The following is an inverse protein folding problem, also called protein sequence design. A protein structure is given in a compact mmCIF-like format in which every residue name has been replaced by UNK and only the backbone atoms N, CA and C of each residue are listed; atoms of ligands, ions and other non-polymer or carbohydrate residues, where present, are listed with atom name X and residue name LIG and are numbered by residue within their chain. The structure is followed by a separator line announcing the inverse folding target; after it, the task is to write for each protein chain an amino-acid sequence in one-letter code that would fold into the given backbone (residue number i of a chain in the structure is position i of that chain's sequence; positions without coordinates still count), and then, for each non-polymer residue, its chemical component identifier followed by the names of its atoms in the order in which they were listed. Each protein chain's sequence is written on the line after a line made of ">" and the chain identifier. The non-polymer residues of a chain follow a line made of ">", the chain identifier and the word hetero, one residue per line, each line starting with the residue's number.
data_IF_085095893338
#
_entry.id   IF_085095893338
#
_cell.length_a   1.000
_cell.length_b   1.000
_cell.length_c   1.000
_cell.angle_alpha   90.00
_cell.angle_beta   90.00
_cell.angle_gamma   90.00
#
_symmetry.space_group_name_H-M   'P 1'
#
loop_
_entity.id
_entity.type
_entity.pdbx_description
1 polymer ?
#
# COMPACT_ATOMS: atom_id res chain seq x y z
N UNK A 1 23.21 -0.46 -28.78
CA UNK A 1 23.99 0.17 -27.46
C UNK A 1 23.49 -0.45 -26.24
N UNK A 2 22.14 0.12 -25.91
CA UNK A 2 21.21 -0.57 -24.16
C UNK A 2 21.36 -2.16 -24.46
N UNK A 3 20.54 -2.44 -25.53
CA UNK A 3 20.52 -4.29 -25.62
C UNK A 3 22.02 -5.36 -25.55
N UNK A 4 22.95 -4.51 -26.16
CA UNK A 4 24.37 -5.30 -25.77
C UNK A 4 25.17 -5.19 -25.11
N UNK A 5 25.08 -4.16 -24.60
CA UNK A 5 25.20 -4.28 -23.06
C UNK A 5 24.79 -4.92 -22.12
N UNK A 6 23.56 -5.11 -22.26
CA UNK A 6 22.83 -5.66 -21.58
C UNK A 6 23.29 -6.90 -21.12
N UNK A 7 23.02 -7.56 -22.49
CA UNK A 7 23.65 -9.07 -23.20
C UNK A 7 25.39 -9.30 -22.76
N UNK A 8 25.87 -8.95 -22.92
CA UNK A 8 27.54 -8.87 -22.67
C UNK A 8 28.36 -7.89 -21.41
N UNK A 9 27.37 -7.89 -20.38
CA UNK A 9 27.94 -6.49 -19.85
C UNK A 9 29.49 -6.75 -19.24
N UNK A 10 30.03 -8.05 -18.85
CA UNK A 10 31.11 -8.24 -18.14
C UNK A 10 32.30 -7.83 -19.95
N UNK A 11 31.78 -8.11 -20.74
CA UNK A 11 33.11 -7.29 -22.23
C UNK A 11 32.92 -5.93 -22.17
N UNK A 12 31.45 -5.11 -21.78
CA UNK A 12 31.36 -3.71 -22.36
C UNK A 12 31.99 -3.32 -20.84
N UNK A 13 31.89 -3.81 -19.55
CA UNK A 13 32.85 -2.90 -18.94
C UNK A 13 34.45 -3.09 -18.49
N UNK A 14 34.61 -4.35 -18.90
CA UNK A 14 36.06 -4.17 -19.46
C UNK A 14 36.70 -2.66 -20.64
N UNK A 15 35.66 -2.67 -21.25
CA UNK A 15 36.09 -1.47 -22.12
C UNK A 15 35.31 -0.51 -21.85
N UNK A 16 35.03 -0.26 -20.92
CA UNK A 16 34.10 0.93 -20.47
C UNK A 16 34.24 2.50 -21.17
N UNK A 17 35.86 2.48 -21.09
CA UNK A 17 36.54 3.76 -21.00
C UNK A 17 36.07 4.05 -22.75
N UNK A 18 36.32 3.56 -23.61
CA UNK A 18 36.25 3.33 -25.49
C UNK A 18 34.44 3.74 -25.41
N UNK A 19 33.27 4.10 -24.56
CA UNK A 19 32.07 4.15 -24.17
C UNK A 19 32.11 5.75 -24.19
N UNK A 20 32.96 6.48 -23.90
CA UNK A 20 32.75 7.92 -23.79
C UNK A 20 32.98 8.50 -24.58
N UNK A 21 31.64 8.83 -24.94
CA UNK A 21 31.24 9.61 -25.96
C UNK A 21 30.58 11.03 -25.56
N UNK A 22 30.92 11.72 -26.28
CA UNK A 22 30.04 13.15 -25.87
C UNK A 22 28.58 13.17 -26.33
N UNK A 23 27.76 11.98 -26.58
CA UNK A 23 26.23 12.31 -27.17
C UNK A 23 25.43 11.91 -25.59
N UNK A 24 24.55 12.91 -25.59
CA UNK A 24 23.37 12.28 -24.11
C UNK A 24 22.83 11.20 -24.44
N UNK A 25 21.95 10.84 -25.19
CA UNK A 25 21.55 9.99 -25.93
C UNK A 25 22.36 8.36 -25.54
N UNK A 26 23.41 8.63 -26.50
CA UNK A 26 24.47 7.25 -26.18
C UNK A 26 25.23 6.77 -24.74
N UNK A 27 25.45 8.29 -23.92
CA UNK A 27 25.43 7.88 -22.87
C UNK A 27 24.39 7.49 -21.38
N UNK A 28 23.53 7.96 -22.08
CA UNK A 28 22.30 7.23 -21.66
C UNK A 28 22.02 5.67 -21.50
N UNK A 29 21.74 5.41 -23.14
CA UNK A 29 21.63 3.97 -23.40
C UNK A 29 22.76 3.32 -22.83
N UNK A 30 24.28 3.64 -22.69
CA UNK A 30 25.28 3.31 -21.61
C UNK A 30 24.84 3.10 -20.20
N UNK A 31 24.80 3.98 -19.47
CA UNK A 31 24.08 3.52 -18.38
C UNK A 31 22.79 2.84 -18.26
N UNK A 32 21.53 2.77 -18.91
CA UNK A 32 20.48 1.88 -18.84
C UNK A 32 20.79 0.58 -19.64
N UNK A 33 21.96 0.02 -20.02
CA UNK A 33 22.18 -0.79 -20.60
C UNK A 33 22.88 -1.96 -19.45
N UNK A 34 23.95 -1.01 -18.27
CA UNK A 34 24.28 -1.64 -17.42
C UNK A 34 23.18 -2.09 -16.51
N UNK A 35 22.56 -0.84 -16.24
CA UNK A 35 21.78 -0.73 -15.13
C UNK A 35 20.63 -2.36 -15.49
N UNK A 36 19.98 -2.62 -16.91
CA UNK A 36 19.01 -3.73 -17.18
C UNK A 36 20.11 -5.01 -16.79
N UNK A 37 20.94 -4.92 -17.05
CA UNK A 37 22.10 -6.16 -16.97
C UNK A 37 22.10 -6.51 -15.00
N UNK A 38 22.06 -5.69 -14.30
CA UNK A 38 22.77 -5.51 -12.76
C UNK A 38 22.34 -7.29 -11.61
N UNK A 39 21.06 -7.62 -12.94
CA UNK A 39 20.96 -9.46 -12.86
C UNK A 39 22.15 -10.56 -12.68
N UNK A 40 23.06 -10.16 -13.42
CA UNK A 40 23.85 -10.72 -14.09
C UNK A 40 25.47 -10.63 -13.68
N UNK A 41 25.62 -10.47 -12.10
CA UNK A 41 26.99 -10.55 -11.64
C UNK A 41 28.00 -9.42 -11.97
N UNK A 42 27.79 -8.24 -12.33
CA UNK A 42 28.62 -7.12 -12.51
C UNK A 42 29.77 -7.76 -11.72
N UNK A 43 31.26 -7.52 -12.53
CA UNK A 43 32.05 -7.97 -11.49
C UNK A 43 33.11 -6.55 -11.49
N UNK A 44 33.17 -5.02 -12.24
CA UNK A 44 33.78 -3.96 -12.19
C UNK A 44 32.80 -2.70 -11.69
N UNK A 45 32.67 -2.66 -10.45
CA UNK A 45 31.73 -1.34 -10.06
C UNK A 45 32.78 -0.07 -10.39
N UNK A 46 33.98 -0.01 -10.02
CA UNK A 46 35.07 0.62 -9.84
C UNK A 46 35.39 1.61 -11.63
N UNK A 47 35.09 0.84 -12.15
CA UNK A 47 34.67 1.39 -13.91
C UNK A 47 33.71 1.89 -14.18
N UNK A 48 32.83 1.44 -13.71
CA UNK A 48 31.27 1.55 -13.72
C UNK A 48 30.80 3.09 -13.24
N UNK A 49 31.39 3.46 -11.74
CA UNK A 49 31.44 4.76 -11.09
C UNK A 49 32.46 5.71 -11.36
N UNK A 50 33.37 5.30 -12.26
CA UNK A 50 34.23 5.98 -12.99
C UNK A 50 33.69 6.33 -14.24
N UNK A 51 33.04 6.00 -14.92
CA UNK A 51 31.99 6.12 -16.36
C UNK A 51 30.95 7.15 -15.88
N UNK A 52 30.27 6.69 -14.50
CA UNK A 52 28.78 7.25 -14.03
C UNK A 52 29.81 9.54 -13.31
N UNK A 53 30.93 9.28 -13.43
CA UNK A 53 31.66 10.73 -12.46
C UNK A 53 32.03 11.58 -13.89
N UNK A 54 32.43 10.55 -14.82
CA UNK A 54 32.83 11.56 -15.94
C UNK A 54 31.98 11.89 -17.19
N UNK A 55 30.58 10.99 -16.90
CA UNK A 55 29.29 11.45 -17.41
C UNK A 55 28.47 12.75 -16.81
N UNK A 56 28.96 12.51 -15.80
CA UNK A 56 28.11 13.83 -14.96
C UNK A 56 28.99 15.24 -14.56
N UNK A 57 30.23 15.19 -14.62
CA UNK A 57 31.17 16.19 -14.68
C UNK A 57 31.53 16.59 -15.83
N UNK A 58 31.63 15.83 -17.20
CA UNK A 58 32.13 16.31 -18.23
C UNK A 58 31.01 16.98 -18.94
N UNK A 59 29.55 16.77 -18.74
CA UNK A 59 28.64 17.30 -18.87
C UNK A 59 27.95 18.81 -18.48
N UNK A 60 28.28 18.74 -17.34
CA UNK A 60 28.27 19.86 -16.34
C UNK A 60 28.34 21.26 -16.89
N UNK A 61 27.13 22.02 -16.97
CA UNK A 61 27.42 23.55 -17.62
C UNK A 61 27.83 23.16 -19.61
N UNK A 62 27.37 21.99 -20.31
CA UNK A 62 27.17 22.12 -21.36
C UNK A 62 25.81 22.32 -21.36
N UNK A 63 25.68 23.71 -22.63
CA UNK A 63 23.90 24.00 -22.87
C UNK A 63 23.02 23.38 -23.49
N UNK A 64 23.67 22.42 -24.26
CA UNK A 64 23.05 21.34 -25.34
C UNK A 64 22.99 20.22 -24.48
N UNK A 65 23.10 19.55 -23.38
CA UNK A 65 23.08 18.36 -22.56
C UNK A 65 22.30 18.51 -21.51
N UNK A 66 21.01 17.21 -21.76
CA UNK A 66 20.09 17.60 -20.42
C UNK A 66 20.76 16.28 -19.67
N UNK A 67 21.43 17.02 -18.79
CA UNK A 67 22.48 16.59 -17.19
C UNK A 67 21.25 16.23 -16.47
N UNK A 68 19.67 16.73 -16.87
CA UNK A 68 19.16 15.80 -15.83
C UNK A 68 18.63 14.65 -16.07
N UNK A 69 18.47 14.19 -17.14
CA UNK A 69 18.22 12.49 -17.92
C UNK A 69 19.85 11.88 -17.59
N UNK A 70 21.18 12.45 -17.72
CA UNK A 70 21.96 11.69 -16.96
C UNK A 70 21.67 11.10 -16.03
N UNK A 71 21.88 11.96 -15.31
CA UNK A 71 21.78 11.87 -13.47
C UNK A 71 20.55 10.97 -12.74
N UNK A 72 19.25 10.98 -13.36
CA UNK A 72 17.65 10.06 -13.69
C UNK A 72 18.65 8.90 -13.81
N UNK A 73 19.37 8.28 -14.89
CA UNK A 73 20.26 6.92 -15.38
C UNK A 73 21.13 6.75 -14.50
N UNK A 74 21.82 7.74 -13.38
CA UNK A 74 22.76 7.29 -13.11
C UNK A 74 21.88 6.53 -11.77
N UNK A 75 21.37 7.86 -11.04
CA UNK A 75 20.28 7.06 -9.42
C UNK A 75 19.67 5.71 -10.22
N UNK A 76 19.62 5.86 -11.03
CA UNK A 76 18.16 4.80 -11.11
C UNK A 76 19.41 3.05 -11.18
N UNK A 77 20.73 3.43 -11.72
CA UNK A 77 22.16 2.44 -11.85
C UNK A 77 22.18 2.06 -10.14
N UNK A 78 22.04 3.67 -9.86
CA UNK A 78 22.97 3.31 -8.30
C UNK A 78 21.60 2.47 -7.21
N UNK A 79 21.05 2.87 -7.11
CA UNK A 79 19.08 2.43 -6.90
C UNK A 79 19.32 0.60 -7.01
N UNK A 80 19.42 0.45 -7.73
CA UNK A 80 19.51 -1.55 -8.75
C UNK A 80 20.48 -1.46 -7.98
N UNK A 81 22.17 -0.83 -7.80
CA UNK A 81 22.78 -1.66 -7.14
C UNK A 81 22.83 -1.73 -5.50
N UNK A 82 22.49 -0.82 -5.29
CA UNK A 82 22.30 -0.81 -3.73
C UNK A 82 21.29 -1.45 -3.17
N UNK A 83 20.19 -1.64 -3.20
CA UNK A 83 18.82 -2.05 -3.14
C UNK A 83 19.31 -3.63 -3.23
N UNK A 84 20.29 -4.42 -4.36
CA UNK A 84 20.38 -5.76 -4.28
C UNK A 84 20.99 -6.60 -3.42
N UNK A 85 20.77 -7.45 -2.49
CA UNK A 85 22.00 -8.20 -1.60
C UNK A 85 22.66 -9.39 -2.59
N UNK A 86 22.35 -9.14 -3.91
CA UNK A 86 23.14 -9.82 -4.59
C UNK A 86 24.51 -9.35 -5.38
N UNK A 87 24.26 -8.14 -5.45
CA UNK A 87 25.45 -7.11 -6.10
C UNK A 87 26.13 -7.16 -4.69
N UNK A 88 27.88 -7.36 -4.84
CA UNK A 88 28.63 -6.60 -4.56
C UNK A 88 29.10 -5.36 -4.75
N UNK A 89 28.88 -4.40 -4.50
CA UNK A 89 29.68 -2.82 -4.43
C UNK A 89 30.89 -3.12 -3.54
N UNK A 90 32.11 -3.15 -3.88
CA UNK A 90 33.68 -2.68 -2.88
C UNK A 90 33.20 -1.69 -1.90
N UNK A 91 33.29 -2.13 -0.87
CA UNK A 91 33.14 -1.07 0.21
C UNK A 91 34.41 0.31 0.02
N UNK A 92 35.52 -0.29 -0.79
CA UNK A 92 36.68 1.35 -1.44
C UNK A 92 35.78 1.94 -1.90
N UNK A 93 34.68 1.90 -2.72
CA UNK A 93 34.66 2.87 -3.53
C UNK A 93 33.29 3.83 -3.05
N UNK A 94 33.04 3.75 -1.61
CA UNK A 94 32.36 4.65 -0.39
C UNK A 94 32.62 6.09 -1.01
N UNK A 95 33.35 6.93 -0.81
CA UNK A 95 33.63 7.90 -1.44
C UNK A 95 33.46 8.55 -3.01
N UNK A 96 33.58 7.47 -4.11
CA UNK A 96 33.83 7.97 -5.22
C UNK A 96 31.89 7.87 -5.54
N UNK A 97 31.69 6.88 -4.68
CA UNK A 97 29.97 6.60 -4.96
C UNK A 97 28.93 7.72 -4.21
N UNK A 98 29.48 8.15 -2.99
CA UNK A 98 28.58 9.60 -2.57
C UNK A 98 29.04 10.69 -3.55
N UNK A 99 30.34 10.68 -4.33
CA UNK A 99 30.25 11.86 -5.14
C UNK A 99 29.58 11.97 -6.37
N UNK A 100 28.94 10.38 -6.91
CA UNK A 100 27.99 10.92 -8.20
C UNK A 100 26.36 11.28 -6.82
N UNK A 101 26.17 10.56 -5.70
CA UNK A 101 24.68 10.84 -5.50
C UNK A 101 25.16 12.50 -5.07
N UNK A 102 25.87 12.97 -4.53
CA UNK A 102 25.99 14.07 -4.39
C UNK A 102 26.00 15.02 -4.94
N UNK A 103 26.37 14.95 -6.61
CA UNK A 103 26.08 15.48 -7.35
C UNK A 103 24.53 15.75 -7.93
N UNK A 104 24.34 14.43 -8.03
CA UNK A 104 22.48 14.39 -8.42
C UNK A 104 21.85 15.07 -7.68
N UNK A 105 22.29 15.11 -6.07
CA UNK A 105 21.52 15.54 -5.34
C UNK A 105 21.84 17.43 -5.18
N UNK A 106 22.17 17.81 -6.31
CA UNK A 106 22.32 19.70 -7.10
C UNK A 106 21.38 19.73 -7.99
N UNK A 107 20.67 18.44 -8.39
CA UNK A 107 19.79 18.80 -9.79
C UNK A 107 18.81 19.96 -9.52
N UNK A 108 17.95 20.81 -10.28
CA UNK A 108 16.97 21.00 -10.52
C UNK A 108 15.23 20.93 -10.26
N UNK A 109 15.96 19.66 -10.85
CA UNK A 109 14.70 18.88 -10.70
C UNK A 109 14.11 17.87 -9.38
N UNK A 110 13.21 18.05 -8.99
CA UNK A 110 12.30 18.81 -9.25
C UNK A 110 11.95 20.78 -9.07
N UNK A 111 11.32 21.18 -10.07
CA UNK A 111 11.31 22.73 -9.65
C UNK A 111 9.71 22.92 -8.52
N UNK A 112 10.29 23.61 -7.58
CA UNK A 112 8.78 24.13 -6.81
C UNK A 112 7.63 24.48 -7.37
N UNK A 113 7.66 25.56 -8.69
CA UNK A 113 7.22 26.22 -9.27
C UNK A 113 6.68 25.24 -9.76
N UNK A 114 6.82 24.01 -10.37
CA UNK A 114 5.38 22.80 -10.92
C UNK A 114 4.87 22.54 -9.99
N UNK A 115 5.11 22.72 -8.83
CA UNK A 115 3.93 21.83 -7.74
C UNK A 115 3.00 22.20 -7.73
N UNK A 116 2.89 23.64 -7.90
CA UNK A 116 1.96 24.80 -7.66
C UNK A 116 0.41 24.37 -8.27
N UNK A 117 0.41 23.69 -9.48
CA UNK A 117 -0.60 23.21 -9.74
C UNK A 117 -1.10 21.74 -9.18
N UNK A 118 -0.51 20.62 -8.07
CA UNK A 118 -0.74 19.81 -7.87
C UNK A 118 -1.52 20.14 -6.82
N UNK A 119 -2.73 19.64 -7.28
CA UNK A 119 -4.16 19.08 -6.16
C UNK A 119 -3.53 18.09 -5.11
N UNK A 120 -3.58 18.31 -3.99
CA UNK A 120 -3.72 17.38 -2.92
C UNK A 120 -4.02 16.25 -2.71
N UNK A 121 -4.29 15.70 -4.24
CA UNK A 121 -5.08 14.32 -4.24
C UNK A 121 -3.83 13.19 -4.15
N UNK A 122 -4.11 11.77 -3.68
CA UNK A 122 -3.29 10.69 -3.16
C UNK A 122 -1.82 10.41 -3.61
N UNK A 123 -2.09 10.48 -4.52
CA UNK A 123 -0.62 9.89 -5.44
C UNK A 123 0.30 10.58 -5.98
N UNK A 124 0.08 12.02 -6.03
CA UNK A 124 1.04 12.75 -7.21
C UNK A 124 2.27 12.97 -6.62
N UNK A 125 2.62 12.93 -5.04
CA UNK A 125 3.76 13.98 -4.76
C UNK A 125 4.80 12.76 -4.72
N UNK A 126 4.74 11.17 -4.63
CA UNK A 126 5.52 10.29 -4.63
C UNK A 126 5.63 10.08 -5.92
N UNK A 127 4.45 9.47 -6.69
CA UNK A 127 4.41 9.32 -8.26
C UNK A 127 5.52 10.64 -8.83
N UNK A 128 5.45 11.88 -8.30
CA UNK A 128 6.66 12.82 -9.30
C UNK A 128 7.76 12.57 -8.47
N UNK A 129 7.63 12.30 -6.77
CA UNK A 129 9.24 11.90 -6.50
C UNK A 129 9.96 10.94 -7.10
N UNK A 130 9.54 9.97 -7.52
CA UNK A 130 9.99 8.75 -8.44
C UNK A 130 10.59 9.00 -9.72
N UNK A 131 9.80 10.16 -10.50
CA UNK A 131 10.22 10.79 -11.52
C UNK A 131 11.14 11.87 -11.39
N UNK A 132 11.29 12.04 -10.34
CA UNK A 132 12.61 13.72 -10.06
C UNK A 132 14.39 13.13 -9.78
N UNK A 133 14.86 13.66 -10.24
CA UNK A 133 16.06 13.82 -9.63
C UNK A 133 16.65 13.98 -8.23
N UNK A 134 16.40 14.64 -8.04
CA UNK A 134 17.33 15.07 -6.70
C UNK A 134 16.42 14.36 -5.35
N UNK A 135 14.66 13.80 -6.00
CA UNK A 135 13.79 13.12 -5.25
C UNK A 135 14.63 11.35 -5.29
N UNK A 136 15.03 11.27 -6.37
CA UNK A 136 15.70 9.59 -6.44
C UNK A 136 16.83 9.67 -5.74
N UNK A 137 17.77 10.84 -6.20
CA UNK A 137 18.96 10.74 -5.51
C UNK A 137 19.15 10.44 -3.53
N UNK A 138 18.14 11.15 -3.33
CA UNK A 138 17.47 11.02 -1.88
C UNK A 138 17.49 10.11 -1.40
N UNK A 139 16.95 9.05 -2.19
CA UNK A 139 16.27 7.84 -1.96
C UNK A 139 17.68 7.25 -1.98
N UNK A 140 18.68 7.22 -3.14
CA UNK A 140 20.06 6.25 -3.43
C UNK A 140 20.81 7.17 -2.10
N UNK A 141 20.56 8.13 -1.52
CA UNK A 141 21.44 8.17 -0.01
C UNK A 141 21.40 7.62 0.95
N UNK A 142 19.88 7.31 1.33
CA UNK A 142 19.50 6.43 2.42
C UNK A 142 19.99 5.14 2.12
N UNK A 143 19.42 4.32 0.86
CA UNK A 143 20.28 3.23 0.40
C UNK A 143 21.41 3.24 0.60
N UNK A 144 22.51 4.56 0.36
CA UNK A 144 23.84 4.49 0.74
C UNK A 144 24.18 4.40 2.27
N UNK A 145 23.64 4.92 2.76
CA UNK A 145 23.52 4.66 4.89
C UNK A 145 23.25 3.19 4.89
N UNK A 146 22.08 2.47 4.50
CA UNK A 146 22.20 1.44 4.60
C UNK A 146 23.20 0.53 4.72
N UNK A 147 23.64 0.48 2.73
CA UNK A 147 25.15 0.04 2.93
C UNK A 147 26.12 0.09 3.60
N UNK A 148 26.75 1.17 4.23
CA UNK A 148 27.53 1.71 4.66
C UNK A 148 27.26 1.03 6.02
N UNK A 149 26.38 1.10 6.68
CA UNK A 149 25.67 0.55 8.22
C UNK A 149 26.45 -1.13 8.02
N UNK A 150 26.15 -2.13 7.52
CA UNK A 150 25.89 -3.12 6.88
C UNK A 150 27.69 -3.02 6.62
N UNK A 151 28.42 -2.78 5.80
CA UNK A 151 29.58 -2.89 5.36
C UNK A 151 30.98 -2.34 6.85
N UNK A 152 30.47 -1.27 7.59
CA UNK A 152 30.73 -0.48 8.56
C UNK A 152 30.87 -1.66 10.02
N UNK A 153 29.96 -2.91 10.03
CA UNK A 153 29.31 -3.39 11.07
C UNK A 153 28.56 -2.27 11.92
N UNK A 154 28.14 -1.13 11.77
CA UNK A 154 27.07 -0.27 12.92
C UNK A 154 25.92 -1.42 12.94
N UNK A 155 25.32 -2.09 13.90
CA UNK A 155 24.34 -1.51 14.45
C UNK A 155 22.92 -0.74 13.78
N UNK A 156 22.12 -1.75 13.59
CA UNK A 156 20.52 -1.05 12.85
C UNK A 156 20.25 0.03 14.49
N UNK A 157 19.53 1.39 13.81
CA UNK A 157 19.41 2.32 14.36
C UNK A 157 20.11 3.35 15.26
N UNK A 158 21.81 2.94 14.84
CA UNK A 158 22.89 3.38 15.60
C UNK A 158 23.98 4.68 14.66
N UNK A 159 23.25 4.55 13.31
CA UNK A 159 24.26 5.08 12.28
C UNK A 159 24.18 6.73 12.75
N UNK A 160 25.01 7.08 13.22
CA UNK A 160 25.03 8.05 13.65
C UNK A 160 26.26 9.55 12.76
N UNK A 161 25.61 10.40 12.95
CA UNK A 161 25.97 11.72 12.52
C UNK A 161 27.44 11.61 12.68
N UNK A 162 28.81 11.12 13.49
CA UNK A 162 30.17 11.14 13.68
C UNK A 162 30.35 9.67 12.58
N UNK A 163 29.48 9.43 12.10
CA UNK A 163 30.40 7.88 11.55
C UNK A 163 29.32 8.33 9.81
N UNK A 164 28.54 8.52 9.51
CA UNK A 164 27.83 9.39 8.26
C UNK A 164 27.72 10.80 8.28
N UNK A 165 28.80 11.51 8.49
CA UNK A 165 28.19 13.53 8.60
C UNK A 165 27.75 13.39 7.20
N UNK A 166 27.90 13.32 6.18
CA UNK A 166 27.30 13.24 4.79
C UNK A 166 26.17 12.97 4.49
N UNK A 167 25.51 12.20 5.45
CA UNK A 167 24.50 11.57 5.04
C UNK A 167 23.55 12.50 6.02
N UNK A 168 23.51 12.29 6.93
CA UNK A 168 23.04 13.55 7.80
C UNK A 168 22.83 15.06 7.62
N UNK A 169 23.96 15.72 7.05
CA UNK A 169 24.25 16.85 6.40
C UNK A 169 23.20 16.81 5.94
N UNK A 170 23.22 16.21 4.25
CA UNK A 170 22.11 16.07 3.35
C UNK A 170 20.78 15.83 3.81
N UNK A 171 20.39 15.11 5.17
CA UNK A 171 18.69 14.60 5.68
C UNK A 171 18.62 16.06 6.32
N UNK A 172 19.41 16.89 6.72
CA UNK A 172 18.85 18.13 7.56
C UNK A 172 18.93 19.08 6.44
N UNK A 173 19.92 19.19 5.37
CA UNK A 173 19.56 20.12 4.02
C UNK A 173 17.94 19.78 3.40
N UNK A 174 17.36 18.55 3.17
CA UNK A 174 16.62 18.52 2.29
C UNK A 174 14.87 18.95 3.65
N UNK A 175 15.56 18.31 4.58
CA UNK A 175 14.52 18.72 6.05
C UNK A 175 13.93 20.13 6.30
N UNK A 176 14.98 21.02 6.18
CA UNK A 176 15.01 22.01 6.09
C UNK A 176 14.38 22.98 5.13
N UNK A 177 12.67 23.36 5.20
CA UNK A 177 12.02 24.12 4.40
C UNK A 177 12.27 24.85 4.05
N UNK A 178 13.99 26.04 4.00
CA UNK A 178 14.17 26.90 3.74
C UNK A 178 14.69 26.92 2.84
N UNK A 179 14.86 25.76 2.61
CA UNK A 179 16.47 25.21 1.61
C UNK A 179 15.69 24.15 0.72
N UNK A 180 15.04 23.02 0.72
CA UNK A 180 14.30 22.51 -0.25
C UNK A 180 12.71 22.95 0.35
N UNK A 181 11.81 23.07 -0.95
CA UNK A 181 9.91 23.53 -0.76
C UNK A 181 9.48 22.64 -1.64
N UNK A 182 9.90 21.55 -1.71
CA UNK A 182 9.39 20.65 -2.88
C UNK A 182 8.81 19.79 -2.19
N UNK A 183 7.65 19.54 -2.32
CA UNK A 183 6.78 18.20 -1.87
C UNK A 183 7.05 16.89 -2.29
N UNK A 184 7.53 16.81 -3.34
CA UNK A 184 7.63 15.61 -4.16
C UNK A 184 9.00 15.32 -3.30
N UNK A 185 10.18 15.92 -3.15
CA UNK A 185 11.28 15.72 -2.46
C UNK A 185 11.00 15.35 -1.22
N UNK A 186 10.41 15.94 -0.24
CA UNK A 186 9.72 15.54 1.32
C UNK A 186 8.98 14.36 1.26
N UNK A 187 8.86 14.25 0.30
CA UNK A 187 7.71 12.66 0.39
C UNK A 187 8.21 11.35 0.78
N UNK A 188 9.93 11.48 0.34
CA UNK A 188 10.83 10.67 0.21
C UNK A 188 10.96 10.34 1.49
N UNK A 189 10.83 10.96 2.94
CA UNK A 189 10.92 11.26 4.20
C UNK A 189 9.93 9.83 4.56
N UNK A 190 8.37 10.07 4.36
CA UNK A 190 7.48 9.59 4.27
C UNK A 190 7.41 7.75 3.82
N UNK A 191 7.84 7.46 3.04
CA UNK A 191 8.23 6.32 2.03
C UNK A 191 9.03 6.05 3.01
N UNK A 192 10.00 6.76 3.19
CA UNK A 192 11.35 5.99 3.71
C UNK A 192 11.85 5.57 5.49
N UNK A 193 10.59 5.99 5.59
CA UNK A 193 10.65 6.26 7.46
C UNK A 193 11.12 5.73 7.98
N UNK A 194 10.47 4.15 7.99
CA UNK A 194 11.28 2.67 8.60
C UNK A 194 12.42 2.81 8.15
N UNK A 195 13.46 2.79 7.11
CA UNK A 195 14.54 2.56 6.93
C UNK A 195 15.59 3.88 7.22
N UNK A 196 14.74 5.18 7.23
CA UNK A 196 15.69 6.18 8.26
C UNK A 196 15.67 5.89 9.78
N UNK A 197 14.71 5.07 10.64
CA UNK A 197 14.35 4.86 11.60
C UNK A 197 15.28 3.65 11.76
N UNK A 198 15.77 2.43 11.08
CA UNK A 198 16.52 1.27 10.95
C UNK A 198 17.98 2.24 10.77
N UNK A 199 18.57 3.58 9.48
CA UNK A 199 19.38 3.97 9.79
C UNK A 199 20.05 4.61 11.12
N UNK A 200 19.14 5.69 11.90
CA UNK A 200 19.26 5.70 13.24
C UNK A 200 18.17 6.72 13.74
N UNK A 201 17.99 5.92 15.15
CA UNK A 201 17.02 5.95 15.87
C UNK A 201 16.63 7.00 16.02
N UNK A 202 17.67 7.67 16.75
CA UNK A 202 17.96 8.80 17.62
C UNK A 202 17.32 10.46 16.74
N UNK A 203 18.14 10.41 15.32
CA UNK A 203 18.02 11.44 14.69
C UNK A 203 16.54 11.20 13.89
N UNK A 204 15.54 10.31 13.94
CA UNK A 204 14.89 9.80 12.90
C UNK A 204 13.63 10.68 14.49
N UNK A 205 13.73 9.88 15.86
CA UNK A 205 12.77 10.54 16.56
C UNK A 205 12.58 11.95 16.70
N UNK A 206 14.22 12.24 16.96
CA UNK A 206 14.61 13.85 17.29
C UNK A 206 13.35 14.88 15.91
N UNK A 207 13.32 14.05 14.81
CA UNK A 207 13.43 15.31 13.30
C UNK A 207 11.80 14.75 13.06
N UNK A 208 11.40 13.71 13.40
CA UNK A 208 9.35 13.53 13.32
C UNK A 208 8.35 14.61 13.41
N UNK A 209 8.64 15.64 14.24
CA UNK A 209 7.84 16.86 14.09
C UNK A 209 8.36 17.35 12.86
N UNK A 210 9.44 17.08 12.17
CA UNK A 210 9.87 18.00 10.64
C UNK A 210 9.82 17.34 9.54
N UNK A 211 9.26 16.32 9.77
CA UNK A 211 9.52 14.55 8.64
C UNK A 211 7.76 14.82 8.66
N UNK A 212 6.70 14.70 9.50
CA UNK A 212 5.77 14.82 9.93
C UNK A 212 5.15 16.01 10.81
N UNK A 213 5.14 17.10 9.88
CA UNK A 213 4.67 18.67 10.58
C UNK A 213 3.11 19.19 10.30
N UNK A 214 2.64 19.55 11.60
CA UNK A 214 1.10 19.53 12.19
C UNK A 214 0.91 20.56 12.14
N UNK A 215 1.25 21.84 11.98
CA UNK A 215 0.97 23.31 11.67
C UNK A 215 0.68 23.67 10.25
N UNK A 216 -0.27 24.59 10.54
CA UNK A 216 -1.37 25.06 9.43
C UNK A 216 -0.61 24.87 8.43
N UNK A 217 0.35 26.06 8.03
CA UNK A 217 1.31 26.48 7.51
C UNK A 217 2.10 25.45 6.51
N UNK A 218 2.22 24.13 7.13
CA UNK A 218 2.76 22.85 6.74
C UNK A 218 1.70 21.63 6.44
N UNK A 219 0.09 21.94 6.11
CA UNK A 219 -0.11 20.29 6.40
C UNK A 219 0.21 19.96 4.31
N UNK A 220 0.19 21.09 3.57
CA UNK A 220 0.75 19.92 2.85
C UNK A 220 2.09 19.07 2.35
N UNK A 221 2.63 19.51 3.49
CA UNK A 221 3.93 19.24 3.60
C UNK A 221 4.21 17.35 4.34
N UNK A 222 2.83 17.42 5.69
CA UNK A 222 2.52 16.73 6.47
C UNK A 222 1.95 15.75 5.32
N UNK A 223 0.90 16.22 4.74
CA UNK A 223 0.08 14.95 3.63
C UNK A 223 1.22 14.68 2.70
N UNK A 224 2.24 15.22 1.97
CA UNK A 224 3.27 14.64 0.97
C UNK A 224 3.91 13.35 1.71
N UNK A 225 4.02 13.60 3.06
CA UNK A 225 5.17 12.55 3.73
C UNK A 225 3.51 11.57 4.22
N UNK A 226 2.83 11.64 4.97
CA UNK A 226 1.81 10.71 5.61
C UNK A 226 0.78 10.20 4.66
N UNK A 227 0.64 10.49 3.60
CA UNK A 227 -0.20 9.78 2.51
C UNK A 227 0.70 8.93 1.86
N UNK A 228 2.15 9.71 1.61
CA UNK A 228 2.93 8.86 0.91
C UNK A 228 3.85 7.41 2.10
N UNK A 229 3.41 7.44 3.57
CA UNK A 229 3.37 6.46 4.24
C UNK A 229 2.93 5.71 4.64
N UNK A 230 1.66 6.06 4.41
CA UNK A 230 0.28 4.78 4.14
C UNK A 230 0.20 4.32 3.33
N UNK A 231 0.43 5.30 2.18
CA UNK A 231 0.28 4.36 0.38
C UNK A 231 1.31 3.66 -0.25
N UNK A 232 2.55 3.16 0.49
CA UNK A 232 3.80 3.05 0.05
C UNK A 232 4.75 1.86 1.41
N UNK A 233 4.14 2.23 2.39
CA UNK A 233 4.93 1.68 3.61
C UNK A 233 3.78 0.42 3.99
N UNK A 234 4.37 -0.51 4.44
CA UNK A 234 3.35 -2.07 4.79
C UNK A 234 3.12 -1.56 6.36
N UNK A 235 2.32 -2.27 7.10
CA UNK A 235 2.40 -2.14 8.67
C UNK A 235 3.50 -2.91 8.78
N UNK A 236 4.17 -1.83 9.99
CA UNK A 236 5.61 -2.20 10.69
C UNK A 236 5.46 -2.14 12.31
N UNK A 237 5.21 -3.32 13.13
CA UNK A 237 4.51 -3.08 14.48
C UNK A 237 5.40 -2.01 15.35
N UNK A 238 6.42 -2.07 15.09
CA UNK A 238 7.56 -1.42 16.06
C UNK A 238 7.56 -0.06 15.69
N UNK A 239 7.90 0.58 14.31
CA UNK A 239 7.32 1.74 13.93
C UNK A 239 6.08 2.47 14.35
N UNK A 240 4.93 1.46 14.61
CA UNK A 240 3.80 2.53 14.85
C UNK A 240 3.63 2.29 15.97
N UNK A 241 4.41 1.71 16.91
CA UNK A 241 5.01 2.56 18.44
C UNK A 241 5.51 3.69 18.80
N UNK A 242 6.38 3.97 17.47
CA UNK A 242 6.81 5.73 17.63
C UNK A 242 6.00 6.66 16.96
N UNK A 243 5.09 5.98 15.93
CA UNK A 243 4.06 7.11 15.38
C UNK A 243 2.80 6.89 15.27
N UNK A 244 2.25 6.42 16.83
CA UNK A 244 0.83 6.08 17.47
C UNK A 244 0.57 7.34 17.42
N UNK A 245 0.94 8.60 17.53
CA UNK A 245 0.41 9.64 17.41
C UNK A 245 0.40 10.65 16.33
N UNK A 246 0.79 9.81 15.54
CA UNK A 246 0.47 10.32 13.90
C UNK A 246 -0.76 9.93 13.38
N UNK A 247 -0.78 8.20 14.13
CA UNK A 247 -2.44 7.75 13.29
C UNK A 247 -3.12 8.54 14.22
N UNK A 248 -2.95 8.77 15.44
CA UNK A 248 -4.13 9.47 16.22
C UNK A 248 -4.65 10.91 15.70
N UNK A 249 -3.53 11.45 15.38
CA UNK A 249 -3.76 12.71 14.45
C UNK A 249 -4.36 12.43 13.30
N UNK A 250 -4.45 11.50 12.33
CA UNK A 250 -4.74 11.55 11.14
C UNK A 250 -6.22 11.32 11.01
N UNK A 251 -6.63 10.29 12.46
CA UNK A 251 -8.20 9.75 12.25
C UNK A 251 -8.62 11.02 13.21
N UNK A 252 -8.09 11.61 13.95
CA UNK A 252 -8.98 12.61 14.21
C UNK A 252 -9.05 14.16 12.94
N UNK A 253 -8.08 14.15 11.92
CA UNK A 253 -8.35 14.62 10.82
C UNK A 253 -8.97 14.50 9.66
N UNK A 254 -9.79 12.83 10.23
CA UNK A 254 -11.11 12.13 9.12
C UNK A 254 -12.42 13.38 9.08
N UNK A 255 -12.98 13.34 8.53
CA UNK A 255 -14.45 13.78 7.92
C UNK A 255 -15.37 12.58 7.92
N UNK A 256 -16.77 12.87 8.29
CA UNK A 256 -17.77 11.89 7.83
C UNK A 256 -17.93 11.22 6.34
N UNK A 257 -17.35 11.95 5.70
CA UNK A 257 -17.27 11.81 3.81
C UNK A 257 -15.74 12.01 3.44
N UNK A 258 -15.01 11.74 4.25
CA UNK A 258 -13.42 10.97 3.90
C UNK A 258 -13.63 9.33 2.92
N UNK A 259 -13.36 9.40 2.17
CA UNK A 259 -13.34 8.30 1.35
C UNK A 259 -12.13 8.27 -0.27
N UNK A 260 -10.80 9.00 0.56
CA UNK A 260 -9.93 9.07 -0.33
C UNK A 260 -8.77 7.94 -0.02
N UNK A 261 -7.90 7.65 -1.07
CA UNK A 261 -7.28 6.55 -0.67
C UNK A 261 -6.11 6.19 0.95
N UNK A 262 -5.70 7.55 1.11
CA UNK A 262 -5.15 7.22 2.19
C UNK A 262 -5.97 7.28 3.86
N UNK A 263 -7.44 7.76 3.57
CA UNK A 263 -8.06 7.56 4.88
C UNK A 263 -8.06 6.01 4.58
N UNK A 264 -8.81 5.49 3.06
CA UNK A 264 -8.86 4.03 3.57
C UNK A 264 -8.02 3.47 3.89
N UNK A 265 -6.67 3.60 3.52
CA UNK A 265 -5.13 2.37 3.91
C UNK A 265 -5.22 3.25 5.09
N UNK A 266 -4.95 3.88 6.03
CA UNK A 266 -5.09 4.00 7.01
C UNK A 266 -6.21 3.61 8.43
N UNK A 267 -7.48 3.15 7.63
CA UNK A 267 -8.28 2.24 8.23
C UNK A 267 -8.10 1.01 8.16
N UNK A 268 -7.66 0.35 6.94
CA UNK A 268 -6.69 -1.22 6.62
C UNK A 268 -5.86 -1.28 8.05
N UNK A 269 -4.49 -0.21 7.66
CA UNK A 269 -3.83 -0.44 8.96
C UNK A 269 -3.98 -0.64 10.27
N UNK A 270 -4.70 0.03 10.92
CA UNK A 270 -5.15 0.27 11.57
C UNK A 270 -5.93 -1.13 12.40
N UNK A 271 -6.62 -2.05 11.50
CA UNK A 271 -7.34 -3.29 11.85
C UNK A 271 -6.01 -4.35 11.71
N UNK A 272 -4.88 -3.94 10.44
CA UNK A 272 -3.52 -4.91 10.52
C UNK A 272 -3.21 -4.80 12.25
N UNK A 273 -3.15 -3.69 12.98
CA UNK A 273 -2.61 -3.66 13.99
C UNK A 273 -3.12 -4.26 15.34
N UNK A 274 -4.71 -4.12 14.81
CA UNK A 274 -5.54 -4.50 16.11
C UNK A 274 -5.64 -6.29 15.82
N UNK A 275 -5.59 -6.75 14.27
CA UNK A 275 -5.58 -8.25 14.41
C UNK A 275 -4.07 -8.52 14.70
N UNK A 276 -2.74 -8.03 14.24
CA UNK A 276 -1.85 -8.60 15.42
C UNK A 276 -1.71 -8.24 16.32
N UNK A 277 -2.36 -7.29 17.20
CA UNK A 277 -2.05 -7.31 19.11
C UNK A 277 -1.16 -5.95 19.11
N UNK A 278 -1.01 -5.47 18.52
CA UNK A 278 -0.10 -4.09 18.44
C UNK A 278 -1.15 -3.31 19.19
N UNK A 279 -1.90 -2.66 18.41
CA UNK A 279 -3.13 -2.48 19.49
C UNK A 279 -3.83 -3.47 20.43
N UNK A 280 -4.16 -3.66 21.33
CA UNK A 280 -4.53 -4.33 22.42
C UNK A 280 -6.05 -4.48 22.13
N UNK A 281 -6.82 -2.97 22.16
CA UNK A 281 -8.15 -3.39 22.73
C UNK A 281 -9.58 -2.15 21.15
N UNK A 282 -10.24 -3.13 20.79
CA UNK A 282 -11.16 -2.21 19.76
C UNK A 282 -11.56 -0.47 20.82
N UNK A 283 -11.46 -0.38 22.07
CA UNK A 283 -11.54 0.33 23.17
C UNK A 283 -10.85 1.42 23.59
N UNK A 284 -9.42 1.64 22.44
CA UNK A 284 -8.35 2.50 22.48
C UNK A 284 -8.92 3.53 21.92
N UNK A 285 -8.41 4.82 22.32
CA UNK A 285 -8.87 6.03 21.96
C UNK A 285 -9.02 6.45 20.52
N UNK A 286 -8.33 5.91 19.84
CA UNK A 286 -8.22 5.78 17.93
C UNK A 286 -9.28 4.95 17.57
N UNK A 287 -9.64 3.80 17.45
CA UNK A 287 -10.25 3.44 17.30
C UNK A 287 -11.90 3.49 17.96
N UNK A 288 -12.00 4.28 19.15
CA UNK A 288 -13.30 5.44 19.45
C UNK A 288 -13.21 6.41 18.58
N UNK A 289 -12.35 7.19 18.32
CA UNK A 289 -12.39 8.45 17.55
C UNK A 289 -12.52 8.20 16.04
N UNK A 290 -11.97 6.82 15.28
CA UNK A 290 -12.71 6.63 14.27
C UNK A 290 -14.22 5.94 13.94
N UNK A 291 -14.38 5.44 15.16
CA UNK A 291 -15.75 4.80 15.27
C UNK A 291 -16.99 6.14 15.39
N UNK A 292 -16.16 7.13 16.00
CA UNK A 292 -17.11 8.72 16.44
C UNK A 292 -17.44 9.43 15.03
N UNK A 293 -16.52 9.00 13.75
CA UNK A 293 -16.91 9.77 12.63
C UNK A 293 -17.74 9.42 11.27
N UNK A 294 -18.34 8.13 11.92
CA UNK A 294 -19.77 7.43 11.33
C UNK A 294 -19.86 7.62 10.24
N UNK A 295 -18.73 7.01 9.12
CA UNK A 295 -18.15 7.12 7.91
C UNK A 295 -18.60 5.97 7.54
N UNK A 296 -19.63 6.47 6.17
CA UNK A 296 -19.63 4.79 5.77
C UNK A 296 -19.14 3.74 5.05
N UNK A 297 -18.15 4.88 4.34
CA UNK A 297 -17.30 4.33 3.45
C UNK A 297 -16.40 3.47 4.09
N UNK A 298 -15.52 4.32 4.95
CA UNK A 298 -14.81 3.25 6.16
C UNK A 298 -15.02 2.40 7.16
N UNK A 299 -16.63 2.61 7.54
CA UNK A 299 -17.28 1.11 7.77
C UNK A 299 -17.26 -0.03 6.80
N UNK A 300 -17.72 0.40 5.27
CA UNK A 300 -17.31 -0.39 4.40
C UNK A 300 -15.77 -1.24 4.63
N UNK A 301 -14.82 -0.67 4.24
CA UNK A 301 -13.72 -0.66 4.56
C UNK A 301 -13.08 -1.35 5.88
N UNK A 302 -13.75 -1.09 7.10
CA UNK A 302 -13.09 -1.98 8.20
C UNK A 302 -14.09 -3.37 8.10
N UNK A 303 -15.12 -3.85 7.70
CA UNK A 303 -15.92 -4.73 7.35
C UNK A 303 -14.78 -5.64 6.12
N UNK A 304 -15.23 -5.45 4.94
CA UNK A 304 -14.20 -5.56 3.81
C UNK A 304 -13.21 -6.28 3.78
N UNK A 305 -12.15 -5.51 4.67
CA UNK A 305 -10.74 -5.74 5.15
C UNK A 305 -10.39 -6.69 5.78
N UNK A 306 -11.53 -6.35 7.17
CA UNK A 306 -11.07 -8.13 7.76
C UNK A 306 -11.80 -9.15 7.35
N UNK A 307 -13.12 -9.01 6.70
CA UNK A 307 -13.54 -10.26 6.16
C UNK A 307 -12.41 -10.76 4.89
N UNK A 308 -11.34 -10.26 4.12
CA UNK A 308 -10.61 -10.35 2.94
C UNK A 308 -9.47 -10.77 3.77
N UNK A 309 -9.19 -10.42 5.00
CA UNK A 309 -7.34 -10.71 5.24
C UNK A 309 -7.33 -11.43 6.82
N UNK A 310 -8.30 -11.97 6.98
CA UNK A 310 -7.99 -12.69 8.98
C UNK A 310 -8.04 -13.86 8.41
N UNK A 311 -7.50 -14.44 9.54
CA UNK A 311 -6.86 -15.83 9.86
C UNK A 311 -7.29 -16.68 10.83
N UNK A 312 -7.42 -17.68 10.94
CA UNK A 312 -7.37 -18.73 12.19
C UNK A 312 -6.90 -18.19 13.24
N UNK A 313 -6.16 -17.15 13.35
CA UNK A 313 -5.31 -16.79 14.49
C UNK A 313 -5.66 -15.77 15.19
N UNK A 314 -6.39 -14.96 13.92
CA UNK A 314 -6.91 -13.38 14.82
C UNK A 314 -8.71 -13.43 14.99
N UNK A 315 -8.98 -15.22 14.67
CA UNK A 315 -10.90 -15.08 14.76
C UNK A 315 -11.51 -14.55 15.87
N UNK A 316 -10.98 -14.37 16.71
CA UNK A 316 -11.75 -13.84 17.85
C UNK A 316 -12.11 -12.15 18.07
N UNK A 317 -10.75 -11.61 16.92
CA UNK A 317 -10.42 -10.94 17.56
C UNK A 317 -11.54 -9.78 16.05
N UNK A 318 -11.39 -10.60 14.68
CA UNK A 318 -12.09 -10.29 14.17
C UNK A 318 -13.71 -9.90 14.03
N UNK A 319 -13.84 -11.05 14.84
CA UNK A 319 -15.54 -11.49 15.37
C UNK A 319 -15.85 -10.20 16.24
N UNK A 320 -15.29 -9.42 16.91
CA UNK A 320 -15.42 -8.35 17.82
C UNK A 320 -15.26 -7.19 16.88
N UNK A 321 -14.10 -7.09 15.95
CA UNK A 321 -14.39 -6.12 15.07
C UNK A 321 -16.08 -5.97 14.43
N UNK A 322 -16.54 -6.75 13.44
CA UNK A 322 -17.79 -7.80 13.38
C UNK A 322 -18.82 -6.84 14.45
N UNK A 323 -18.80 -7.41 15.77
CA UNK A 323 -20.21 -7.02 16.96
C UNK A 323 -19.81 -5.61 16.82
N UNK A 324 -18.70 -4.73 17.23
CA UNK A 324 -19.00 -3.64 17.63
C UNK A 324 -19.16 -2.89 15.88
N UNK A 325 -19.07 -3.17 15.27
CA UNK A 325 -19.59 -2.68 13.77
C UNK A 325 -20.92 -2.97 13.50
N UNK A 326 -21.64 -4.11 14.02
CA UNK A 326 -22.57 -4.51 13.80
C UNK A 326 -23.70 -3.51 15.08
N UNK A 327 -23.47 -3.30 16.28
CA UNK A 327 -23.96 -2.45 16.97
C UNK A 327 -23.94 -0.89 16.63
N UNK A 328 -22.57 -0.32 16.04
CA UNK A 328 -22.73 0.86 15.69
C UNK A 328 -23.42 1.28 14.82
N UNK A 329 -24.02 0.14 13.52
CA UNK A 329 -24.62 0.50 12.33
C UNK A 329 -26.47 0.13 13.32
N UNK A 330 -26.26 -0.54 14.31
CA UNK A 330 -27.96 -0.59 14.75
C UNK A 330 -27.91 0.91 15.50
N UNK A 331 -27.02 2.05 16.57
CA UNK A 331 -27.24 2.97 17.23
C UNK A 331 -27.46 4.00 16.30
N UNK A 332 -26.73 3.86 14.46
CA UNK A 332 -27.09 4.86 13.91
C UNK A 332 -27.93 4.55 12.84
N UNK A 333 -28.77 3.59 13.10
CA UNK A 333 -30.12 2.93 11.74
C UNK A 333 -28.96 3.44 10.32
N UNK A 334 -28.10 2.83 10.35
CA UNK A 334 -27.40 3.04 9.05
C UNK A 334 -26.89 1.40 9.01
N UNK A 335 -27.04 0.87 8.15
CA UNK A 335 -27.05 -0.77 7.20
C UNK A 335 -25.88 -1.16 6.22
N UNK A 336 -25.73 -0.05 5.72
CA UNK A 336 -25.49 -0.26 4.12
C UNK A 336 -23.53 -0.93 4.37
N UNK A 337 -23.19 -0.27 5.33
CA UNK A 337 -21.61 -1.32 5.89
C UNK A 337 -21.93 -2.62 5.71
N UNK A 338 -23.09 -2.44 6.62
CA UNK A 338 -22.70 -4.34 6.84
C UNK A 338 -22.85 -5.17 5.53
N UNK A 339 -23.19 -4.70 4.13
CA UNK A 339 -23.19 -5.71 2.92
C UNK A 339 -22.42 -6.26 2.97
N UNK A 340 -20.97 -5.48 3.20
CA UNK A 340 -19.24 -6.29 2.82
C UNK A 340 -19.25 -7.76 4.15
N UNK A 341 -20.12 -7.98 4.52
CA UNK A 341 -20.21 -9.56 5.16
C UNK A 341 -19.46 -10.39 4.41
N UNK A 342 -20.15 -9.97 3.07
CA UNK A 342 -19.88 -11.26 2.02
C UNK A 342 -18.35 -12.08 2.05
N UNK A 343 -17.59 -10.73 2.37
CA UNK A 343 -16.08 -11.14 2.21
C UNK A 343 -15.95 -12.32 3.60
N UNK A 344 -16.89 -12.16 4.48
CA UNK A 344 -16.49 -13.35 5.32
C UNK A 344 -16.67 -14.87 5.35
N UNK A 345 -17.55 -14.86 4.48
CA UNK A 345 -18.29 -16.07 3.83
C UNK A 345 -17.04 -17.11 3.48
N UNK A 346 -16.08 -16.21 3.17
CA UNK A 346 -14.91 -17.10 2.46
C UNK A 346 -14.07 -17.99 3.79
N UNK A 347 -14.10 -17.48 4.95
CA UNK A 347 -13.37 -17.67 6.00
C UNK A 347 -13.84 -19.17 6.65
N UNK A 348 -13.27 -20.14 6.20
CA UNK A 348 -13.57 -21.93 6.43
C UNK A 348 -13.36 -21.84 8.22
N UNK A 349 -12.66 -20.66 8.94
CA UNK A 349 -12.29 -21.58 10.19
C UNK A 349 -13.44 -20.99 10.88
N UNK A 350 -14.60 -20.11 10.16
CA UNK A 350 -15.58 -19.57 10.87
C UNK A 350 -16.28 -20.60 11.13
N UNK A 351 -17.30 -20.84 11.77
CA UNK A 351 -18.78 -21.99 11.87
C UNK A 351 -19.99 -21.34 10.86
N UNK A 352 -20.16 -22.42 10.51
CA UNK A 352 -21.46 -22.20 9.60
C UNK A 352 -22.61 -22.10 10.02
N UNK A 353 -23.30 -22.39 11.52
CA UNK A 353 -23.99 -21.61 11.92
C UNK A 353 -23.94 -20.20 12.29
N UNK A 354 -22.95 -19.81 12.95
CA UNK A 354 -22.71 -18.45 13.09
C UNK A 354 -22.59 -17.66 11.82
N UNK A 355 -21.91 -17.72 10.73
CA UNK A 355 -22.06 -17.21 9.59
C UNK A 355 -23.10 -17.06 9.23
N UNK A 356 -24.34 -18.24 8.74
CA UNK A 356 -25.78 -18.02 8.21
C UNK A 356 -26.41 -17.03 9.26
N UNK A 357 -26.68 -17.24 10.56
CA UNK A 357 -27.01 -16.15 11.37
C UNK A 357 -26.70 -14.46 10.82
N UNK A 358 -24.98 -14.42 10.50
CA UNK A 358 -25.05 -12.92 10.36
C UNK A 358 -25.44 -12.75 8.86
N UNK A 359 -25.62 -13.48 7.81
CA UNK A 359 -25.87 -13.43 6.31
C UNK A 359 -27.39 -13.24 6.69
N UNK A 360 -28.32 -13.93 7.71
CA UNK A 360 -29.86 -13.50 7.73
C UNK A 360 -30.13 -12.22 8.39
N UNK A 361 -28.97 -11.61 9.17
CA UNK A 361 -28.67 -10.65 10.05
C UNK A 361 -28.58 -9.03 8.86
N UNK A 362 -27.80 -9.32 8.35
CA UNK A 362 -27.18 -8.67 6.96
C UNK A 362 -28.04 -8.24 5.96
N UNK A 363 -29.08 -8.87 5.73
CA UNK A 363 -29.90 -9.17 4.79
C UNK A 363 -31.44 -8.87 5.00
N UNK A 364 -31.66 -8.55 6.39
CA UNK A 364 -32.83 -8.38 7.00
C UNK A 364 -32.67 -6.92 7.44
N UNK A 365 -31.41 -6.49 7.37
CA UNK A 365 -31.23 -5.23 7.84
C UNK A 365 -30.56 -4.02 6.39
N UNK A 366 -29.69 -4.70 5.92
CA UNK A 366 -28.93 -4.13 4.87
C UNK A 366 -30.16 -4.55 3.61
N UNK A 367 -30.26 -5.29 4.10
CA UNK A 367 -31.37 -5.69 2.33
C UNK A 367 -30.18 -6.25 1.13
N UNK A 368 -29.15 -6.40 1.01
CA UNK A 368 -28.09 -6.96 0.69
C UNK A 368 -26.93 -7.39 1.19
N UNK A 369 -26.08 -8.36 0.38
CA UNK A 369 -24.94 -8.60 0.61
C UNK A 369 -23.52 -8.82 -0.70
N UNK A 370 -22.67 -8.44 -0.30
CA UNK A 370 -21.84 -8.85 -1.14
C UNK A 370 -20.18 -8.77 -0.92
N UNK A 371 -19.29 -9.56 -1.44
CA UNK A 371 -19.41 -10.43 -2.97
C UNK A 371 -20.72 -11.67 -3.11
N UNK A 372 -21.38 -11.74 -3.84
CA UNK A 372 -22.67 -12.78 -3.69
C UNK A 372 -21.69 -13.82 -4.20
N UNK A 373 -20.82 -14.16 -4.97
CA UNK A 373 -20.52 -15.38 -5.09
C UNK A 373 -19.86 -16.20 -3.87
N UNK A 374 -19.21 -15.32 -2.78
CA UNK A 374 -18.53 -15.86 -1.76
C UNK A 374 -19.62 -16.66 -0.58
N UNK A 375 -20.78 -15.97 -0.44
CA UNK A 375 -21.74 -16.50 -0.09
C UNK A 375 -22.40 -17.90 -0.23
N UNK A 376 -22.72 -17.35 -1.91
CA UNK A 376 -23.48 -18.91 -2.57
C UNK A 376 -22.52 -20.32 -2.40
N UNK A 377 -21.47 -19.81 -2.56
CA UNK A 377 -20.01 -21.23 -2.37
C UNK A 377 -20.16 -21.18 -0.50
N UNK A 378 -20.48 -20.80 0.10
CA UNK A 378 -20.64 -20.98 1.28
C UNK A 378 -21.88 -21.58 1.53
N UNK A 379 -22.62 -21.43 1.33
CA UNK A 379 -24.45 -21.73 1.24
C UNK A 379 -24.11 -22.89 0.78
N UNK A 380 -23.91 -23.38 -0.52
CA UNK A 380 -23.55 -25.19 -0.99
C UNK A 380 -22.68 -25.69 -0.14
N UNK A 381 -21.59 -25.39 0.51
CA UNK A 381 -21.12 -26.51 1.82
C UNK A 381 -21.94 -26.24 2.73
N UNK A 382 -22.75 -25.57 3.27
CA UNK A 382 -24.11 -25.67 4.42
C UNK A 382 -24.95 -25.65 4.84
N UNK A 383 -25.70 -26.52 2.96
CA UNK A 383 -26.97 -26.58 2.40
C UNK A 383 -27.26 -28.17 3.43
N UNK A 384 -26.45 -28.79 3.23
CA UNK A 384 -26.88 -30.29 3.75
C UNK A 384 -27.24 -30.35 5.24
N UNK A 385 -26.31 -29.75 6.45
CA UNK A 385 -26.57 -29.58 7.73
C UNK A 385 -27.46 -28.42 8.38
N UNK A 386 -27.52 -27.25 6.95
CA UNK A 386 -28.31 -26.03 7.79
C UNK A 386 -28.97 -25.65 6.67
N UNK A 387 -30.19 -26.76 6.01
CA UNK A 387 -30.95 -26.61 4.99
C UNK A 387 -31.90 -25.34 5.46
N UNK A 388 -32.72 -25.35 6.58
CA UNK A 388 -33.19 -24.48 6.86
C UNK A 388 -33.13 -22.56 6.99
N UNK A 389 -32.15 -22.43 7.32
CA UNK A 389 -31.20 -21.26 7.52
C UNK A 389 -30.69 -21.04 6.01
N UNK A 390 -30.36 -21.98 5.04
CA UNK A 390 -29.83 -21.79 3.81
C UNK A 390 -31.28 -21.33 3.20
N UNK A 391 -32.50 -21.54 3.15
CA UNK A 391 -33.92 -21.71 2.48
C UNK A 391 -34.30 -20.54 2.57
N UNK A 392 -34.24 -19.81 4.21
CA UNK A 392 -34.56 -18.46 4.69
C UNK A 392 -33.40 -17.42 3.54
N UNK A 393 -32.28 -17.79 3.94
CA UNK A 393 -31.67 -16.48 3.40
C UNK A 393 -31.80 -16.46 1.80
N UNK A 394 -32.05 -17.78 1.12
CA UNK A 394 -32.95 -17.45 -0.56
C UNK A 394 -33.85 -16.50 -0.57
N UNK A 395 -34.86 -17.24 0.72
CA UNK A 395 -36.00 -16.22 0.96
C UNK A 395 -36.00 -15.21 0.61
N UNK A 396 -35.00 -14.31 1.77
CA UNK A 396 -34.70 -13.21 2.07
C UNK A 396 -34.30 -12.24 0.59
N UNK A 397 -33.22 -12.98 0.08
CA UNK A 397 -32.79 -12.29 -1.26
C UNK A 397 -33.61 -12.23 -2.25
N UNK A 398 -34.74 -12.71 -2.14
CA UNK A 398 -35.93 -12.81 -3.21
C UNK A 398 -36.82 -11.66 -2.75
N UNK A 399 -37.35 -11.99 -1.47
CA UNK A 399 -37.63 -10.67 -1.14
C UNK A 399 -37.13 -9.42 -1.23
N UNK A 400 -35.93 -9.29 -1.42
CA UNK A 400 -34.93 -7.84 -1.56
C UNK A 400 -35.24 -7.72 -2.79
N UNK A 401 -34.68 -8.65 -3.95
CA UNK A 401 -34.67 -8.34 -5.25
C UNK A 401 -35.01 -6.27 -5.91
N UNK A 402 -36.31 -6.46 -5.46
CA UNK A 402 -36.87 -5.15 -5.88
C UNK A 402 -35.99 -3.93 -5.36
N UNK A 403 -34.88 -4.24 -4.47
CA UNK A 403 -34.29 -3.36 -3.68
C UNK A 403 -32.86 -2.94 -4.84
N UNK A 404 -32.74 -4.35 -5.02
CA UNK A 404 -30.67 -3.99 -5.16
C UNK A 404 -30.75 -4.76 -6.73
N UNK A 405 -29.98 -4.06 -7.76
CA UNK A 405 -29.52 -5.45 -8.77
C UNK A 405 -28.88 -5.93 -9.03
N UNK A 406 -28.29 -6.79 -7.72
CA UNK A 406 -27.74 -7.56 -7.65
C UNK A 406 -28.22 -9.13 -7.61
N UNK A 407 -29.30 -8.96 -7.55
CA UNK A 407 -30.66 -10.14 -7.56
C UNK A 407 -29.99 -11.37 -9.23
N UNK A 408 -29.63 -10.38 -10.16
CA UNK A 408 -29.01 -11.38 -11.27
C UNK A 408 -27.94 -12.36 -10.82
N UNK A 409 -26.96 -11.72 -10.04
CA UNK A 409 -25.86 -12.78 -9.43
C UNK A 409 -26.35 -14.06 -8.72
N UNK A 410 -27.34 -13.87 -7.99
CA UNK A 410 -27.84 -15.40 -7.60
C UNK A 410 -28.37 -16.50 -8.36
N UNK A 411 -28.15 -16.12 -9.48
CA UNK A 411 -28.72 -16.96 -10.48
C UNK A 411 -28.43 -18.68 -10.51
N UNK A 412 -26.92 -18.51 -10.52
CA UNK A 412 -26.51 -19.84 -10.53
C UNK A 412 -26.18 -20.39 -8.83
N UNK A 413 -26.05 -19.91 -7.95
CA UNK A 413 -26.66 -20.08 -6.13
C UNK A 413 -28.15 -20.72 -6.39
N UNK A 414 -29.33 -20.22 -6.86
CA UNK A 414 -30.73 -21.14 -6.59
C UNK A 414 -30.49 -21.87 -8.01
N UNK A 415 -29.79 -21.99 -8.68
CA UNK A 415 -29.88 -23.38 -9.39
C UNK A 415 -29.32 -24.61 -8.48
N UNK A 416 -28.04 -24.44 -8.20
CA UNK A 416 -27.29 -24.66 -7.55
C UNK A 416 -27.92 -25.32 -6.09
N UNK A 417 -28.78 -24.54 -5.45
CA UNK A 417 -28.96 -25.18 -3.95
C UNK A 417 -30.71 -25.34 -3.95
N UNK A 418 -31.30 -25.10 -5.03
CA UNK A 418 -33.05 -25.70 -5.21
C UNK A 418 -32.75 -26.86 -4.77
N UNK A 419 -31.79 -28.10 -6.12
CA UNK A 419 -32.16 -29.20 -6.28
C UNK A 419 -31.77 -30.09 -4.62
N UNK A 420 -30.87 -29.46 -3.98
CA UNK A 420 -30.29 -30.11 -2.48
C UNK A 420 -31.10 -29.94 -1.52
N UNK A 421 -31.72 -28.31 -1.71
CA UNK A 421 -32.83 -28.20 -0.96
C UNK A 421 -34.16 -29.03 -0.25
N UNK A 422 -34.38 -29.66 -1.93
CA UNK A 422 -36.16 -30.22 -2.06
C UNK A 422 -35.66 -31.69 -1.75
N UNK A 423 -34.12 -32.26 -1.56
CA UNK A 423 -34.29 -33.29 -0.75
C UNK A 423 -33.90 -33.56 0.59
N UNK A 424 -34.02 -32.47 1.57
CA UNK A 424 -34.16 -31.67 3.21
C UNK A 424 -35.30 -31.96 3.78
N UNK A 425 -35.36 -31.41 4.73
CA UNK A 425 -36.40 -31.33 6.09
C UNK A 425 -36.94 -29.88 5.32
N UNK A 426 -36.45 -29.35 4.55
CA UNK A 426 -37.14 -27.54 4.04
C UNK A 426 -37.80 -27.75 2.70
N UNK A 427 -37.96 -29.04 2.27
CA UNK A 427 -39.12 -29.17 1.20
C UNK A 427 -39.89 -28.41 0.68
N UNK A 428 -40.78 -27.66 1.95
CA UNK A 428 -41.92 -27.32 1.95
C UNK A 428 -41.55 -25.49 1.78
N UNK A 429 -40.56 -25.24 2.28
CA UNK A 429 -40.17 -23.93 2.06
C UNK A 429 -39.86 -23.28 0.65
N UNK A 430 -39.09 -24.65 0.41
CA UNK A 430 -37.95 -24.70 -0.73
C UNK A 430 -39.53 -24.56 -1.95
N UNK A 431 -40.16 -25.72 -1.78
CA UNK A 431 -41.27 -25.37 -3.01
C UNK A 431 -41.82 -23.98 -2.52
N UNK A 432 -42.55 -23.31 -1.93
CA UNK A 432 -42.71 -22.09 -1.69
C UNK A 432 -41.73 -21.15 -2.24
N UNK A 433 -40.45 -20.94 -2.33
CA UNK A 433 -39.49 -20.17 -2.55
C UNK A 433 -39.63 -20.30 -4.03
N UNK A 434 -39.48 -21.50 -4.85
CA UNK A 434 -39.84 -21.77 -6.11
C UNK A 434 -40.89 -20.93 -6.89
N UNK A 435 -41.97 -21.44 -6.30
CA UNK A 435 -43.19 -20.85 -6.88
C UNK A 435 -43.11 -19.00 -6.52
N UNK A 436 -42.39 -18.50 -5.69
CA UNK A 436 -41.64 -17.00 -5.87
C UNK A 436 -41.29 -16.65 -6.89
N UNK A 437 -39.70 -17.46 -7.13
CA UNK A 437 -39.24 -17.05 -8.46
C UNK A 437 -39.77 -17.81 -9.63
N UNK A 438 -40.69 -18.45 -10.05
CA UNK A 438 -41.50 -18.23 -10.91
C UNK A 438 -42.59 -17.13 -11.07
N UNK A 439 -43.15 -16.89 -10.36
CA UNK A 439 -43.83 -15.33 -10.31
C UNK A 439 -42.77 -13.59 -10.63
N UNK A 440 -41.57 -13.93 -10.73
CA UNK A 440 -40.99 -13.28 -11.15
C UNK A 440 -39.76 -13.49 -12.18
N UNK A 441 -40.87 -14.36 -12.87
CA UNK A 441 -40.28 -14.49 -14.49
C UNK A 441 -39.06 -15.84 -14.83
N UNK A 442 -38.42 -16.07 -13.44
CA UNK A 442 -37.20 -17.07 -13.50
C UNK A 442 -38.13 -18.59 -14.02
N UNK A 443 -38.39 -18.35 -15.37
CA UNK A 443 -38.87 -20.07 -15.70
C UNK A 443 -37.91 -21.26 -15.99
N UNK A 444 -36.76 -21.49 -15.91
CA UNK A 444 -35.82 -22.40 -15.33
C UNK A 444 -35.93 -23.05 -14.08
N UNK A 445 -36.76 -22.61 -13.33
CA UNK A 445 -36.95 -23.44 -12.05
C UNK A 445 -38.31 -24.06 -12.35
N UNK A 446 -39.40 -23.71 -13.50
CA UNK A 446 -40.62 -24.84 -13.46
C UNK A 446 -40.61 -26.53 -13.41
N UNK A 447 -39.10 -26.97 -13.60
CA UNK A 447 -39.28 -28.17 -14.02
C UNK A 447 -39.56 -28.89 -12.12
N UNK A 448 -39.25 -28.06 -11.04
CA UNK A 448 -39.10 -28.65 -10.10
C UNK A 448 -40.40 -28.42 -9.38
N UNK A 449 -41.91 -28.22 -9.77
CA UNK A 449 -42.91 -27.64 -9.00
C UNK A 449 -43.52 -29.37 -9.14
N UNK A 450 -42.74 -30.48 -9.37
CA UNK A 450 -43.61 -31.66 -9.38
C UNK A 450 -43.90 -32.08 -7.83
#
# INVERSE_FOLDING_TARGET
>A
MKNSIKSLPNEYIEHINLLKVEDEQFIIAVIYGFEGSLLENLTNWQSLINYLKWAIDNNSGKKNVNLTEIRMAACRLLDKGLSSNNIKIDFSLRNELWLVINNCLKDSDPLFSSEKTIQADDSDFYHKAINSVRSKALQCSILYGLWCLKNLDIPRGEGKKELLPELFQTFEYFLNLKKEQSLAVHSIYGRWLPWLYLLDQHWTCHNLSKILPHTKNSLKRYTAAWHTYLLYVQPYDEMFNYIEKEYDYAVNQLSSDSADKASIRLVSELIVFYLRGTIKSLESEIFNSLYKKNNIELFKEIISFTGRFSTEYCGEKAMSIWEKTLLKSEELDQYVPLTEFGYWTALDFLNDEWILDQIIIVLSKAKYIHPEHFVIDRLCKACKKHSSKVTEILNLIVSNKLIHSGFNMWSSGFEALIPELLNTESINETKSLINKLLLLGLKQFEKFVQ
#
